data_IF_607570514368
#
_entry.id   IF_607570514368
#
_cell.length_a   1.000
_cell.length_b   1.000
_cell.length_c   1.000
_cell.angle_alpha   90.00
_cell.angle_beta   90.00
_cell.angle_gamma   90.00
#
_symmetry.space_group_name_H-M   'P 1'
#
loop_
_entity.id
_entity.type
_entity.pdbx_description
1 polymer ?
#
# COMPACT_ATOMS: atom_id res chain seq x y z
N UNK A 1 6.70 -15.29 -14.01
CA UNK A 1 4.83 -15.00 -14.71
C UNK A 1 4.78 -14.08 -15.73
N UNK A 2 4.71 -14.44 -16.47
CA UNK A 2 4.26 -13.68 -17.96
C UNK A 2 2.51 -12.66 -17.49
N UNK A 3 2.68 -11.01 -17.87
CA UNK A 3 1.38 -10.31 -17.48
C UNK A 3 0.74 -10.37 -18.52
N UNK A 4 -0.59 -10.05 -18.61
CA UNK A 4 -1.05 -9.77 -20.63
C UNK A 4 -1.07 -8.22 -19.61
N UNK A 5 -1.89 -7.66 -20.88
CA UNK A 5 -2.40 -6.29 -21.29
C UNK A 5 -3.25 -5.95 -20.13
N UNK A 6 -4.18 -6.59 -20.14
CA UNK A 6 -5.14 -6.58 -19.22
C UNK A 6 -4.96 -6.24 -17.60
N UNK A 7 -3.78 -7.96 -17.21
CA UNK A 7 -3.69 -7.58 -16.23
C UNK A 7 -2.59 -6.74 -15.61
N UNK A 8 -2.26 -6.06 -16.25
CA UNK A 8 -0.78 -4.96 -16.32
C UNK A 8 -1.97 -3.98 -15.95
N UNK A 9 -2.55 -3.42 -16.91
CA UNK A 9 -4.18 -2.53 -16.50
C UNK A 9 -4.63 -2.45 -15.15
N UNK A 10 -5.39 -3.56 -14.48
CA UNK A 10 -5.63 -4.21 -13.15
C UNK A 10 -4.87 -3.79 -12.42
N UNK A 11 -3.46 -4.41 -12.12
CA UNK A 11 -2.21 -4.43 -11.27
C UNK A 11 -2.33 -2.55 -11.05
N UNK A 12 -2.30 -1.79 -12.39
CA UNK A 12 -2.00 -0.54 -12.52
C UNK A 12 -2.71 -0.44 -11.75
N UNK A 13 -3.77 0.14 -12.03
CA UNK A 13 -5.04 0.80 -11.44
C UNK A 13 -5.21 0.65 -9.69
N UNK A 14 -5.05 -0.51 -9.09
CA UNK A 14 -5.13 -1.38 -7.95
C UNK A 14 -3.96 -0.48 -6.79
N UNK A 15 -2.53 -0.27 -7.93
CA UNK A 15 -1.40 0.34 -6.94
C UNK A 15 -1.57 1.76 -6.75
N UNK A 16 -1.60 2.01 -8.03
CA UNK A 16 -1.99 3.79 -8.16
C UNK A 16 -2.83 4.25 -7.46
N UNK A 17 -4.29 3.37 -6.89
CA UNK A 17 -5.12 3.50 -6.12
C UNK A 17 -4.78 3.96 -4.64
N UNK A 18 -4.48 2.34 -4.16
CA UNK A 18 -3.95 2.38 -3.19
C UNK A 18 -2.49 3.12 -2.96
N UNK A 19 -1.98 3.78 -3.64
CA UNK A 19 -0.69 5.13 -3.51
C UNK A 19 -1.35 5.97 -2.86
N UNK A 20 -2.39 6.88 -4.00
CA UNK A 20 -3.04 7.67 -3.77
C UNK A 20 -3.91 7.76 -2.33
N UNK A 21 -4.52 6.71 -1.53
CA UNK A 21 -5.53 6.63 -0.18
C UNK A 21 -4.60 6.64 0.51
N UNK A 22 -3.49 6.22 0.69
CA UNK A 22 -2.27 6.01 2.08
C UNK A 22 -1.73 7.70 1.61
N UNK A 23 -1.56 7.97 0.59
CA UNK A 23 -1.00 9.57 0.76
C UNK A 23 -1.71 9.97 1.04
N UNK A 24 -3.11 9.92 0.47
CA UNK A 24 -4.34 10.57 1.33
C UNK A 24 -4.59 10.43 2.64
N UNK A 25 -4.35 9.41 3.54
CA UNK A 25 -4.83 9.18 4.95
C UNK A 25 -3.26 9.74 5.23
N UNK A 26 -1.69 10.05 5.10
CA UNK A 26 -0.41 11.02 5.58
C UNK A 26 -1.10 11.84 5.61
N UNK A 27 -1.75 12.64 4.46
CA UNK A 27 -2.00 14.18 4.66
C UNK A 27 -2.89 14.36 5.97
N UNK A 28 -3.84 13.31 5.89
CA UNK A 28 -4.93 13.75 7.18
C UNK A 28 -4.48 13.85 8.37
N UNK A 29 -2.92 12.67 8.77
CA UNK A 29 -2.91 12.77 9.67
C UNK A 29 -1.97 13.94 10.34
N UNK A 30 -1.28 14.43 8.84
CA UNK A 30 -0.19 15.37 9.03
C UNK A 30 -0.86 16.71 9.64
N UNK A 31 -2.34 16.76 8.70
CA UNK A 31 -3.05 18.35 8.97
C UNK A 31 -3.67 18.11 10.68
N UNK A 32 -3.69 16.92 10.90
CA UNK A 32 -4.09 16.70 12.62
C UNK A 32 -2.92 16.79 13.31
N UNK A 33 -1.91 16.67 13.22
CA UNK A 33 -0.39 17.33 14.30
C UNK A 33 -0.16 18.71 13.84
N UNK A 34 -0.44 19.30 12.70
CA UNK A 34 -0.66 20.49 12.54
C UNK A 34 -1.54 21.10 13.53
N UNK A 35 -2.63 20.91 13.59
CA UNK A 35 -3.73 21.57 14.33
C UNK A 35 -3.37 21.38 15.98
N UNK A 36 -2.51 21.07 16.18
CA UNK A 36 -1.98 19.97 17.73
C UNK A 36 -0.82 20.64 18.06
N UNK A 37 -0.24 21.61 17.11
CA UNK A 37 1.37 22.33 17.43
C UNK A 37 0.83 23.40 18.56
N UNK A 38 1.75 23.57 19.54
CA UNK A 38 1.95 24.46 20.18
C UNK A 38 2.95 25.43 20.64
N UNK A 39 4.37 24.40 20.42
CA UNK A 39 5.57 25.05 20.20
C UNK A 39 6.55 25.30 19.16
N UNK A 40 7.00 26.29 18.94
CA UNK A 40 8.28 25.91 17.34
C UNK A 40 8.68 25.10 17.55
N UNK A 41 8.99 23.82 18.31
CA UNK A 41 10.09 22.77 18.35
C UNK A 41 9.14 21.65 17.95
N UNK A 42 7.98 21.53 18.09
CA UNK A 42 6.71 20.73 17.42
C UNK A 42 6.83 20.68 15.72
N UNK A 43 7.44 20.79 15.13
CA UNK A 43 7.67 21.40 13.60
C UNK A 43 8.56 20.00 13.27
N UNK A 44 9.81 19.85 14.31
CA UNK A 44 10.22 18.56 14.19
C UNK A 44 9.91 17.26 14.21
N UNK A 45 9.21 17.03 15.26
CA UNK A 45 8.00 15.94 15.68
C UNK A 45 7.47 15.84 14.01
N UNK A 46 6.89 16.93 13.52
CA UNK A 46 5.95 16.21 11.97
C UNK A 46 7.19 16.09 10.78
N UNK A 47 8.01 16.85 11.15
CA UNK A 47 9.42 16.21 9.90
C UNK A 47 9.67 14.72 10.22
N UNK A 48 9.87 14.47 10.95
CA UNK A 48 10.40 13.30 11.37
C UNK A 48 9.51 12.45 11.31
N UNK A 49 8.04 12.36 11.32
CA UNK A 49 6.85 11.83 11.33
C UNK A 49 6.66 11.55 9.64
N UNK A 50 6.74 12.55 8.77
CA UNK A 50 6.80 12.76 6.97
C UNK A 50 8.57 11.89 6.71
N UNK A 51 9.46 12.27 7.23
CA UNK A 51 10.46 11.75 6.88
C UNK A 51 10.37 9.74 7.38
N UNK A 52 9.53 9.39 8.37
CA UNK A 52 9.49 8.03 8.16
C UNK A 52 8.34 7.78 6.99
N UNK A 53 7.53 8.38 6.93
CA UNK A 53 6.49 8.28 6.16
C UNK A 53 6.83 7.90 4.36
N UNK A 54 8.07 9.06 4.17
CA UNK A 54 8.27 9.07 3.04
C UNK A 54 9.49 7.29 2.79
N UNK A 55 10.04 6.86 4.11
CA UNK A 55 10.75 5.89 3.63
C UNK A 55 9.81 4.87 3.74
N UNK A 56 8.76 4.65 4.33
CA UNK A 56 7.93 3.52 4.65
C UNK A 56 7.21 3.05 2.95
N UNK A 57 6.54 4.61 1.96
CA UNK A 57 6.42 4.49 0.60
C UNK A 57 7.34 4.13 0.03
N UNK A 58 8.54 4.60 -0.03
CA UNK A 58 9.62 4.30 -1.14
C UNK A 58 10.04 2.93 -0.47
N UNK A 59 10.22 2.56 0.11
CA UNK A 59 10.41 0.57 -0.14
C UNK A 59 9.35 -0.06 -0.23
N UNK A 60 8.13 0.37 -0.10
CA UNK A 60 6.58 -0.38 0.03
C UNK A 60 6.36 -0.59 -1.90
N UNK A 61 6.64 0.53 -2.41
CA UNK A 61 5.94 0.97 -3.39
C UNK A 61 6.56 1.20 -4.76
N UNK A 62 6.98 -0.55 -5.02
CA UNK A 62 7.71 -0.73 -6.11
C UNK A 62 7.21 -1.88 -7.66
N UNK A 63 7.17 -1.09 -8.68
CA UNK A 63 6.15 -1.17 -9.32
C UNK A 63 7.57 -2.52 -10.64
N UNK A 64 8.10 -2.62 -10.28
CA UNK A 64 8.80 -4.02 -11.17
C UNK A 64 8.02 -5.12 -11.27
N UNK A 65 7.80 -5.34 -12.37
CA UNK A 65 6.87 -7.18 -12.18
C UNK A 65 7.53 -7.92 -11.33
N UNK A 66 8.99 -8.40 -10.76
CA UNK A 66 9.25 -9.17 -10.27
C UNK A 66 8.26 -9.39 -9.00
N UNK A 67 8.06 -7.86 -8.51
CA UNK A 67 7.90 -7.46 -6.87
C UNK A 67 6.72 -7.60 -6.59
N UNK A 68 5.49 -6.99 -8.36
CA UNK A 68 4.85 -6.18 -7.82
C UNK A 68 3.44 -7.10 -7.47
N UNK A 69 3.54 -8.59 -7.37
CA UNK A 69 2.23 -9.23 -6.85
C UNK A 69 2.82 -9.39 -5.32
N UNK A 70 4.13 -9.41 -4.58
CA UNK A 70 4.08 -9.52 -3.21
C UNK A 70 3.92 -8.07 -3.33
N UNK A 71 3.64 -6.64 -3.73
CA UNK A 71 3.26 -5.35 -3.15
C UNK A 71 1.51 -5.21 -3.49
N UNK A 72 1.37 -5.59 -4.46
CA UNK A 72 -0.41 -6.16 -4.17
C UNK A 72 -0.95 -6.50 -3.08
N UNK A 73 0.30 -8.00 -2.77
CA UNK A 73 -0.73 -8.61 -1.56
C UNK A 73 -0.43 -8.14 -0.53
N UNK A 74 0.34 -7.61 -0.01
CA UNK A 74 0.90 -6.40 1.14
C UNK A 74 0.17 -5.34 1.08
N UNK A 75 -0.30 -4.45 -0.21
CA UNK A 75 -1.49 -3.41 0.18
C UNK A 75 -2.67 -4.28 0.20
N UNK A 76 -3.38 -5.42 -0.20
CA UNK A 76 -4.48 -6.16 0.42
C UNK A 76 -4.49 -6.11 1.78
N UNK A 77 -2.96 -6.51 2.26
CA UNK A 77 -3.15 -7.15 3.61
C UNK A 77 -3.18 -5.71 4.72
N UNK A 78 -2.65 -4.63 3.97
CA UNK A 78 -2.53 -3.11 4.51
C UNK A 78 -4.14 -2.46 4.53
N UNK A 79 -5.23 -3.09 3.40
CA UNK A 79 -6.31 -2.01 3.93
C UNK A 79 -6.56 -1.35 2.86
N UNK A 80 -5.27 -1.07 1.76
CA UNK A 80 -5.15 0.15 0.51
C UNK A 80 -6.11 -0.20 -0.67
N UNK A 81 -5.90 -1.10 -0.80
CA UNK A 81 -6.77 -1.66 -1.73
C UNK A 81 -7.72 -3.25 -1.76
N UNK A 82 -8.72 -3.06 -2.20
CA UNK A 82 -9.59 -4.55 -1.84
C UNK A 82 -9.13 -5.37 -3.03
N UNK A 83 -9.54 -6.95 -2.33
CA UNK A 83 -9.26 -7.82 -3.08
C UNK A 83 -9.66 -8.14 -4.68
N UNK A 84 -11.15 -7.98 -4.21
CA UNK A 84 -12.11 -6.98 -5.86
C UNK A 84 -11.28 -6.74 -6.53
N UNK A 85 -10.56 -5.17 -6.24
CA UNK A 85 -9.78 -4.91 -7.52
C UNK A 85 -8.99 -5.53 -8.11
N UNK A 86 -8.50 -6.96 -8.19
CA UNK A 86 -7.46 -7.85 -8.12
C UNK A 86 -8.14 -8.66 -8.95
N UNK A 87 -10.15 -9.05 -9.47
CA UNK A 87 -10.74 -10.13 -10.01
C UNK A 87 -10.16 -10.22 -11.48
N UNK A 88 -9.43 -9.26 -11.59
CA UNK A 88 -9.00 -9.09 -13.41
C UNK A 88 -7.60 -9.99 -13.71
N UNK A 89 -6.78 -10.81 -12.59
CA UNK A 89 -5.71 -11.02 -12.68
C UNK A 89 -5.60 -12.76 -12.75
N UNK A 90 -4.94 -13.48 -13.49
CA UNK A 90 -5.53 -14.75 -13.43
C UNK A 90 -5.36 -15.50 -12.14
N UNK A 91 -5.93 -17.02 -12.16
CA UNK A 91 -6.30 -17.50 -10.97
C UNK A 91 -5.02 -18.32 -10.30
N UNK A 92 -3.95 -18.05 -10.89
CA UNK A 92 -2.53 -18.46 -10.29
C UNK A 92 -2.40 -17.15 -9.39
N UNK A 93 -2.25 -15.67 -10.19
CA UNK A 93 -1.86 -14.65 -9.21
C UNK A 93 -3.12 -14.46 -8.22
N UNK A 94 -4.19 -14.83 -8.30
CA UNK A 94 -5.20 -14.62 -7.68
C UNK A 94 -5.07 -15.80 -5.82
N UNK A 95 -4.51 -16.92 -6.90
CA UNK A 95 -4.24 -18.17 -5.71
C UNK A 95 -3.67 -17.61 -5.08
N UNK A 96 -2.42 -17.43 -5.18
CA UNK A 96 -1.07 -16.88 -4.68
C UNK A 96 -1.45 -15.84 -3.63
N UNK A 97 -2.05 -14.25 -4.03
CA UNK A 97 -2.07 -13.73 -2.98
C UNK A 97 -3.45 -13.94 -2.18
N UNK A 98 -3.94 -15.22 -2.00
CA UNK A 98 -5.13 -15.61 -1.34
C UNK A 98 -4.36 -16.24 -0.08
N UNK A 99 -3.58 -17.34 -0.81
CA UNK A 99 -2.83 -18.07 0.12
C UNK A 99 -2.26 -17.43 1.18
N UNK A 100 -1.21 -16.22 0.79
CA UNK A 100 -0.76 -15.40 1.98
C UNK A 100 -1.58 -14.53 2.65
N UNK A 101 -2.55 -13.94 2.32
CA UNK A 101 -3.39 -13.47 2.88
C UNK A 101 -3.83 -14.55 4.57
N UNK A 102 -4.78 -15.56 3.82
CA UNK A 102 -4.66 -16.66 4.87
C UNK A 102 -3.57 -16.83 5.76
N UNK A 103 -2.79 -17.14 5.36
CA UNK A 103 -1.24 -17.43 6.36
C UNK A 103 -1.23 -16.06 6.97
N UNK A 104 -1.64 -15.12 7.11
CA UNK A 104 -1.40 -14.11 7.74
C UNK A 104 -2.31 -13.70 8.80
N UNK A 105 -3.54 -13.90 8.18
CA UNK A 105 -5.15 -14.05 8.90
C UNK A 105 -4.61 -15.07 10.48
N UNK A 106 -4.18 -16.39 9.76
CA UNK A 106 -3.50 -16.94 10.35
C UNK A 106 -2.50 -17.47 11.78
N UNK A 107 -2.19 -16.03 11.64
CA UNK A 107 -0.86 -15.60 12.69
C UNK A 107 -1.19 -14.83 13.35
N UNK A 108 -2.08 -13.98 13.20
CA UNK A 108 -3.35 -13.45 14.39
C UNK A 108 -3.71 -13.54 15.06
N UNK A 109 -3.88 -15.24 15.40
CA UNK A 109 -4.39 -16.04 16.39
C UNK A 109 -3.36 -16.52 17.61
#
# INVERSE_FOLDING_TARGET
>A
MNWSRTEKAVARKAYDTAYHNECASILMETRKRLACITDPEDVWEINDYLWDKRKEINGKYDYRYSVLLDVLTLLVCEGWVSLDALEGLNEEKQGYIKRILSFREGCAE
#
